data_IF_711066575264
#
_entry.id   IF_711066575264
#
_cell.length_a   1.000
_cell.length_b   1.000
_cell.length_c   1.000
_cell.angle_alpha   90.00
_cell.angle_beta   90.00
_cell.angle_gamma   90.00
#
_symmetry.space_group_name_H-M   'P 1'
#
loop_
_entity.id
_entity.type
_entity.pdbx_description
1 polymer ?
#
# COMPACT_ATOMS: atom_id res chain seq x y z
N UNK A 1 -6.24 16.53 4.24
CA UNK A 1 -5.09 16.64 5.03
C UNK A 1 -4.37 15.60 3.81
N UNK A 2 -3.58 16.83 2.98
CA UNK A 2 -3.08 16.00 2.04
C UNK A 2 -2.24 15.09 2.30
N UNK A 3 -2.00 13.93 1.22
CA UNK A 3 -1.01 12.36 1.98
C UNK A 3 0.02 12.90 1.79
N UNK A 4 1.07 13.82 1.44
CA UNK A 4 2.42 14.36 1.09
C UNK A 4 2.93 14.75 3.07
N UNK A 5 1.38 14.45 3.83
CA UNK A 5 2.15 14.34 5.35
C UNK A 5 2.14 13.05 5.63
N UNK A 6 1.72 11.93 5.44
CA UNK A 6 1.99 10.64 5.87
C UNK A 6 3.15 9.64 5.69
N UNK A 7 3.62 10.49 4.66
CA UNK A 7 5.33 9.76 4.60
C UNK A 7 6.11 9.80 5.64
N UNK A 8 5.95 10.62 6.40
CA UNK A 8 7.01 11.69 7.82
C UNK A 8 7.21 11.21 8.64
N UNK A 9 7.10 9.70 9.22
CA UNK A 9 7.49 9.53 10.64
C UNK A 9 9.08 9.54 10.36
N UNK A 10 9.97 9.27 9.21
CA UNK A 10 11.25 9.19 9.16
C UNK A 10 12.05 10.96 8.61
N UNK A 11 10.86 11.00 7.56
CA UNK A 11 11.22 12.29 6.76
C UNK A 11 10.49 13.46 7.44
N UNK A 12 9.67 13.33 8.65
CA UNK A 12 9.35 14.63 9.80
C UNK A 12 10.70 14.94 10.87
N UNK A 13 11.50 13.59 11.67
CA UNK A 13 12.29 13.50 12.07
C UNK A 13 13.96 14.47 11.55
N UNK A 14 13.91 14.28 9.87
CA UNK A 14 14.80 14.79 9.04
C UNK A 14 14.69 16.19 9.07
N UNK A 15 13.04 16.60 8.89
CA UNK A 15 12.50 17.84 8.48
C UNK A 15 12.73 18.64 10.08
N UNK A 16 12.66 17.70 11.12
CA UNK A 16 12.47 18.66 12.29
C UNK A 16 13.95 18.72 12.75
N UNK A 17 14.71 18.17 12.77
CA UNK A 17 16.04 18.17 12.42
C UNK A 17 16.62 19.55 11.76
N UNK A 18 16.42 19.44 10.53
CA UNK A 18 16.39 20.86 9.80
C UNK A 18 16.14 22.22 9.75
N UNK A 19 14.57 22.16 10.66
CA UNK A 19 14.07 23.02 10.46
C UNK A 19 14.43 23.85 11.75
N UNK A 20 15.77 23.00 12.70
CA UNK A 20 16.02 23.48 13.48
C UNK A 20 17.13 24.97 13.49
N UNK A 21 17.26 24.14 12.09
CA UNK A 21 18.74 25.13 11.61
C UNK A 21 18.39 26.43 10.64
N UNK A 22 17.05 26.67 10.20
CA UNK A 22 16.85 27.47 9.75
C UNK A 22 16.70 28.86 10.53
N UNK A 23 17.53 30.52 10.42
CA UNK A 23 17.55 31.25 11.37
C UNK A 23 16.28 32.01 11.73
N UNK A 24 14.95 31.56 10.58
CA UNK A 24 13.33 31.69 10.67
C UNK A 24 12.49 30.71 9.95
N UNK A 25 11.56 30.52 10.70
CA UNK A 25 10.82 29.73 10.39
C UNK A 25 10.12 29.37 8.77
N UNK A 26 10.13 29.16 8.02
CA UNK A 26 10.09 28.00 6.86
C UNK A 26 8.37 28.81 6.54
N UNK A 27 8.67 29.84 5.09
CA UNK A 27 7.10 30.41 4.65
C UNK A 27 6.43 28.91 3.88
N UNK A 28 5.59 28.95 3.44
CA UNK A 28 4.71 28.32 2.31
C UNK A 28 5.65 27.81 1.39
N UNK A 29 6.19 28.80 0.54
CA UNK A 29 7.14 28.20 -0.19
C UNK A 29 8.20 27.31 -0.17
N UNK A 30 9.08 27.28 0.79
CA UNK A 30 9.95 27.18 1.59
C UNK A 30 10.11 25.75 2.09
N UNK A 31 8.46 25.33 3.10
CA UNK A 31 7.86 24.37 3.57
C UNK A 31 7.82 23.07 2.13
N UNK A 32 7.19 23.97 0.83
CA UNK A 32 6.86 23.44 -0.44
C UNK A 32 8.39 22.84 -1.19
N UNK A 33 9.40 23.80 -1.29
CA UNK A 33 10.87 23.26 -1.44
C UNK A 33 11.49 22.27 -0.99
N UNK A 34 11.59 22.27 0.41
CA UNK A 34 12.23 21.55 1.55
C UNK A 34 11.66 20.37 1.62
N UNK A 35 10.24 19.94 1.44
CA UNK A 35 9.25 19.01 1.03
C UNK A 35 9.59 18.09 0.05
N UNK A 36 9.85 18.63 -1.50
CA UNK A 36 10.39 18.43 -2.77
C UNK A 36 11.19 17.65 -2.30
N UNK A 37 12.77 18.80 -2.07
CA UNK A 37 14.32 17.91 -1.88
C UNK A 37 14.05 17.22 -1.07
N UNK A 38 13.28 16.89 0.27
CA UNK A 38 13.83 15.48 1.23
C UNK A 38 12.52 14.25 0.48
N UNK A 39 11.75 14.89 -0.36
CA UNK A 39 11.10 13.67 -0.75
C UNK A 39 12.14 13.27 -1.98
N UNK A 40 12.95 13.62 -2.74
CA UNK A 40 13.66 13.29 -4.11
C UNK A 40 14.85 12.78 -3.43
N UNK A 41 15.18 13.08 -2.14
CA UNK A 41 16.35 12.56 -1.46
C UNK A 41 16.25 11.24 -0.68
N UNK A 42 14.70 11.22 -0.27
CA UNK A 42 14.26 9.71 0.45
C UNK A 42 14.04 8.99 -0.82
N UNK A 43 13.75 9.18 -1.77
CA UNK A 43 12.92 8.06 -3.35
C UNK A 43 14.65 7.76 -3.72
N UNK A 44 15.25 8.34 -3.82
CA UNK A 44 16.70 8.08 -3.85
C UNK A 44 17.06 6.67 -3.00
N UNK A 45 16.86 7.40 -2.18
CA UNK A 45 17.36 6.27 -1.18
C UNK A 45 16.93 4.71 -1.02
N UNK A 46 15.75 4.90 -1.38
CA UNK A 46 14.63 4.01 -1.64
C UNK A 46 14.72 3.42 -2.68
N UNK A 47 15.28 4.05 -4.08
CA UNK A 47 15.88 2.90 -4.92
C UNK A 47 16.98 2.61 -4.97
N UNK A 48 17.94 2.96 -4.26
CA UNK A 48 19.28 2.33 -3.65
C UNK A 48 19.09 0.76 -3.11
N UNK A 49 17.97 1.02 -1.71
CA UNK A 49 18.04 0.29 -0.88
C UNK A 49 16.88 -0.74 -0.87
N UNK A 50 16.16 -0.65 -2.20
CA UNK A 50 14.96 -1.45 -2.16
C UNK A 50 14.83 -1.65 -4.16
N UNK A 51 15.40 -1.14 -4.48
CA UNK A 51 15.43 -1.04 -6.36
C UNK A 51 15.46 -2.80 -6.53
N UNK A 52 16.21 -3.90 -5.82
CA UNK A 52 16.23 -4.86 -6.52
C UNK A 52 15.36 -6.56 -5.98
N UNK A 53 14.71 -5.09 -4.50
CA UNK A 53 13.91 -6.46 -4.13
C UNK A 53 12.16 -6.12 -4.70
N UNK A 54 12.79 -4.82 -4.84
CA UNK A 54 10.99 -4.37 -5.82
C UNK A 54 10.58 -5.71 -7.11
N UNK A 55 11.96 -5.26 -7.82
CA UNK A 55 12.76 -6.14 -9.01
C UNK A 55 11.71 -7.28 -9.27
N UNK A 56 12.41 -7.67 -7.90
CA UNK A 56 12.00 -9.63 -7.75
C UNK A 56 10.44 -9.92 -7.17
N UNK A 57 9.87 -8.78 -7.09
CA UNK A 57 8.40 -8.91 -6.64
C UNK A 57 8.19 -9.65 -5.37
N UNK A 58 9.19 -9.43 -4.49
CA UNK A 58 9.28 -10.06 -3.25
C UNK A 58 9.72 -9.04 -2.26
N UNK A 59 9.43 -9.22 -0.65
CA UNK A 59 9.64 -8.31 -0.14
C UNK A 59 9.73 -8.99 1.13
N UNK A 60 10.65 -9.16 2.34
CA UNK A 60 10.56 -9.58 3.71
C UNK A 60 10.35 -8.51 4.65
N UNK A 61 9.31 -8.98 5.51
CA UNK A 61 9.26 -8.57 6.98
C UNK A 61 9.17 -9.54 7.92
N UNK A 62 9.65 -9.13 9.21
CA UNK A 62 9.89 -9.94 10.39
C UNK A 62 9.59 -11.90 10.21
N UNK A 63 10.67 -12.04 9.31
CA UNK A 63 10.80 -13.52 8.79
C UNK A 63 10.14 -14.06 7.68
N UNK A 64 9.10 -13.05 7.37
CA UNK A 64 8.07 -14.01 6.39
C UNK A 64 8.19 -12.72 5.00
N UNK A 65 7.52 -13.72 3.88
CA UNK A 65 7.49 -13.20 2.62
C UNK A 65 6.69 -12.39 1.75
N UNK A 66 6.17 -11.53 1.50
CA UNK A 66 5.32 -10.76 1.07
C UNK A 66 5.45 -10.98 -1.10
N UNK A 67 4.96 -11.62 -1.55
CA UNK A 67 4.80 -11.90 -3.05
C UNK A 67 4.19 -11.06 -3.82
N UNK A 68 4.24 -10.64 -5.19
CA UNK A 68 2.94 -10.22 -5.83
C UNK A 68 3.27 -10.17 -7.61
N UNK A 69 2.26 -9.81 -8.06
CA UNK A 69 2.06 -10.02 -9.44
C UNK A 69 1.60 -8.84 -10.22
N UNK A 70 2.18 -7.86 -10.60
CA UNK A 70 1.72 -6.87 -10.70
C UNK A 70 1.15 -6.73 -12.67
N UNK A 71 0.06 -6.07 -13.17
CA UNK A 71 -0.04 -5.31 -14.32
C UNK A 71 -0.71 -4.17 -14.72
N UNK A 72 -0.27 -3.75 -15.69
CA UNK A 72 -0.52 -2.20 -15.49
C UNK A 72 -1.85 -1.99 -16.95
N UNK A 73 -2.35 -1.17 -16.23
CA UNK A 73 -3.73 -0.67 -17.47
C UNK A 73 -3.40 0.87 -17.63
N UNK A 74 -4.11 0.84 -18.87
CA UNK A 74 -4.49 2.50 -18.99
C UNK A 74 -3.11 3.41 -19.14
N UNK A 75 -3.28 4.23 -19.62
CA UNK A 75 -2.64 5.71 -19.60
C UNK A 75 -2.61 6.24 -18.11
N UNK A 76 -1.45 6.73 -17.42
CA UNK A 76 -1.28 7.23 -16.39
C UNK A 76 -1.53 9.08 -16.75
N UNK A 77 -2.51 9.43 -15.40
CA UNK A 77 -2.81 10.67 -15.47
C UNK A 77 -1.28 11.64 -14.91
N UNK A 78 -1.08 12.74 -15.31
CA UNK A 78 -0.48 13.57 -14.34
C UNK A 78 0.62 13.48 -13.10
N UNK A 79 -0.69 12.95 -12.35
CA UNK A 79 0.00 13.21 -11.08
C UNK A 79 0.35 11.71 -10.57
N UNK A 80 0.60 10.74 -11.55
CA UNK A 80 0.82 9.41 -11.55
C UNK A 80 0.12 8.32 -11.75
N UNK A 81 0.33 6.64 -11.70
CA UNK A 81 -0.84 6.47 -12.17
C UNK A 81 -1.38 5.72 -10.60
N UNK A 82 -2.60 5.33 -10.70
CA UNK A 82 -3.29 4.57 -9.64
C UNK A 82 -2.66 3.59 -9.31
N UNK A 83 -2.62 2.76 -7.96
CA UNK A 83 -2.48 1.25 -7.77
C UNK A 83 -3.60 0.69 -6.90
N UNK A 84 -3.69 -0.22 -7.19
CA UNK A 84 -5.13 -1.57 -6.88
C UNK A 84 -4.51 -2.43 -6.61
N UNK A 85 -4.63 -2.77 -5.00
CA UNK A 85 -4.26 -4.04 -4.58
C UNK A 85 -4.88 -5.05 -4.27
N UNK A 86 -5.01 -5.81 -4.94
CA UNK A 86 -6.33 -6.62 -4.79
C UNK A 86 -5.84 -8.65 -4.07
N UNK A 87 -6.64 -8.40 -2.99
CA UNK A 87 -6.47 -9.69 -1.98
C UNK A 87 -6.84 -10.90 -2.71
N UNK A 88 -6.39 -12.03 -2.54
CA UNK A 88 -6.96 -13.15 -2.96
C UNK A 88 -7.27 -14.02 -1.55
N UNK A 89 -8.76 -15.05 -1.95
CA UNK A 89 -9.08 -15.84 -1.12
C UNK A 89 -8.33 -17.32 -1.19
N UNK A 90 -8.89 -17.85 0.12
CA UNK A 90 -8.72 -19.70 0.01
C UNK A 90 -8.02 -19.68 1.96
N UNK A 91 -7.86 -18.64 2.68
CA UNK A 91 -7.04 -18.60 4.18
C UNK A 91 -7.87 -19.89 4.58
N UNK A 92 -6.85 -20.40 5.12
CA UNK A 92 -6.69 -21.88 5.99
C UNK A 92 -6.87 -23.06 4.66
N UNK A 93 -6.73 -22.55 3.58
CA UNK A 93 -6.94 -23.95 2.37
C UNK A 93 -5.22 -24.32 2.51
N UNK A 94 -5.16 -25.82 1.86
CA UNK A 94 -3.88 -25.85 1.77
C UNK A 94 -2.96 -24.97 0.76
N UNK A 95 -1.79 -24.68 0.55
CA UNK A 95 -0.93 -23.83 -0.21
C UNK A 95 -1.08 -23.76 -1.54
N UNK A 96 -1.64 -24.91 -2.54
CA UNK A 96 -1.74 -25.13 -3.70
C UNK A 96 -3.01 -24.52 -4.06
N UNK A 97 -4.07 -24.61 -2.84
CA UNK A 97 -5.06 -23.94 -3.38
C UNK A 97 -5.32 -21.87 -3.06
N UNK A 98 -4.31 -21.69 -2.45
CA UNK A 98 -3.95 -20.59 -2.20
C UNK A 98 -3.36 -19.53 -3.46
N UNK A 99 -2.60 -20.17 -3.56
CA UNK A 99 -1.49 -20.24 -5.13
C UNK A 99 -2.07 -20.00 -6.36
N UNK A 100 -3.13 -20.77 -6.52
CA UNK A 100 -4.47 -21.17 -7.50
C UNK A 100 -5.25 -20.04 -7.16
N UNK A 101 -5.89 -19.55 -6.25
CA UNK A 101 -6.55 -18.22 -6.03
C UNK A 101 -5.92 -16.59 -6.12
N UNK A 102 -4.84 -17.10 -5.61
CA UNK A 102 -3.53 -15.84 -6.21
C UNK A 102 -3.54 -15.49 -7.71
N UNK A 103 -2.93 -16.60 -8.51
CA UNK A 103 -2.81 -16.85 -9.71
C UNK A 103 -3.95 -16.24 -10.74
N UNK A 104 -5.69 -16.56 -10.03
CA UNK A 104 -6.52 -16.33 -10.37
C UNK A 104 -7.20 -14.58 -10.24
N UNK A 105 -6.76 -14.05 -8.96
CA UNK A 105 -6.60 -12.98 -8.64
C UNK A 105 -5.87 -12.02 -9.42
N UNK A 106 -4.64 -11.91 -10.06
CA UNK A 106 -4.74 -11.27 -10.47
C UNK A 106 -5.08 -11.03 -12.37
N UNK A 107 -5.51 -11.65 -12.52
CA UNK A 107 -6.59 -11.96 -13.70
C UNK A 107 -8.05 -11.13 -13.77
N UNK A 108 -8.68 -11.00 -12.51
CA UNK A 108 -9.90 -10.94 -11.65
C UNK A 108 -10.48 -9.30 -12.06
N UNK A 109 -9.78 -8.53 -12.18
CA UNK A 109 -9.92 -7.12 -12.23
C UNK A 109 -9.18 -6.20 -13.53
N UNK A 110 -10.13 -5.15 -14.44
CA UNK A 110 -9.11 -4.19 -15.21
C UNK A 110 -9.48 -3.05 -15.20
N UNK A 111 -8.88 -2.25 -14.10
CA UNK A 111 -8.89 -0.96 -13.92
C UNK A 111 -9.02 -0.34 -15.13
N UNK A 112 -9.50 1.00 -15.32
CA UNK A 112 -9.16 1.89 -16.52
C UNK A 112 -7.97 2.21 -16.31
N UNK A 113 -7.02 3.02 -15.67
CA UNK A 113 -5.84 3.26 -15.40
C UNK A 113 -5.22 2.51 -13.91
N UNK A 114 -4.11 2.41 -14.07
CA UNK A 114 -3.24 2.34 -13.36
C UNK A 114 -2.01 0.67 -13.29
N UNK A 115 -1.97 0.57 -11.71
CA UNK A 115 -0.97 -0.61 -11.79
C UNK A 115 -2.06 -1.67 -10.67
N UNK A 116 -2.05 -2.60 -11.37
CA UNK A 116 -2.85 -3.33 -10.90
C UNK A 116 -2.14 -4.72 -10.10
N UNK A 117 -2.20 -4.90 -8.70
CA UNK A 117 -1.30 -5.63 -8.09
C UNK A 117 -1.83 -6.73 -7.98
N UNK A 118 -1.68 -7.93 -7.28
CA UNK A 118 -2.57 -9.19 -6.31
C UNK A 118 -1.12 -9.81 -5.58
N UNK A 119 -0.84 -9.26 -4.33
CA UNK A 119 0.00 -9.73 -3.62
C UNK A 119 -0.45 -11.49 -3.82
N UNK A 120 0.33 -12.24 -2.77
CA UNK A 120 0.45 -13.48 -2.26
C UNK A 120 0.42 -13.16 -0.85
N UNK A 121 -0.56 -13.42 -0.22
CA UNK A 121 -0.24 -14.01 1.67
C UNK A 121 1.09 -14.03 1.97
N UNK A 122 1.84 -14.08 3.32
CA UNK A 122 2.57 -14.80 3.12
C UNK A 122 2.52 -15.80 3.98
N UNK A 123 0.94 -16.57 4.60
CA UNK A 123 0.98 -17.41 5.39
C UNK A 123 -0.32 -18.12 4.28
N UNK A 124 -0.79 -19.45 5.06
CA UNK A 124 -1.96 -19.80 4.89
C UNK A 124 -3.09 -20.10 5.83
N UNK A 125 -2.78 -19.57 6.43
CA UNK A 125 -3.95 -19.21 8.09
C UNK A 125 -4.95 -18.42 7.36
N UNK A 126 -6.28 -19.17 8.78
CA UNK A 126 -7.40 -18.56 8.24
C UNK A 126 -7.41 -16.98 7.95
N UNK A 127 -6.62 -16.59 8.95
CA UNK A 127 -6.36 -15.18 9.20
C UNK A 127 -5.34 -14.07 8.45
N UNK A 128 -4.76 -14.94 7.38
CA UNK A 128 -3.56 -14.63 6.55
C UNK A 128 -3.02 -13.03 6.03
N UNK A 129 -4.42 -12.35 5.81
CA UNK A 129 -4.16 -11.11 5.75
C UNK A 129 -4.48 -10.35 7.40
N UNK A 130 -4.59 -10.54 8.31
CA UNK A 130 -4.62 -9.95 9.59
C UNK A 130 -3.55 -9.98 10.25
N UNK A 131 -2.55 -10.72 10.34
CA UNK A 131 -1.41 -11.27 11.02
C UNK A 131 -0.60 -10.23 11.14
N UNK A 132 0.30 -9.80 12.23
CA UNK A 132 0.67 -8.67 12.39
C UNK A 132 1.65 -8.30 11.82
N UNK A 133 2.46 -9.43 10.86
CA UNK A 133 3.55 -8.55 10.01
C UNK A 133 2.75 -8.07 8.84
N UNK A 134 1.23 -8.05 8.44
CA UNK A 134 0.85 -7.88 7.13
C UNK A 134 0.38 -6.04 6.81
N UNK A 135 0.28 -5.66 8.30
CA UNK A 135 0.28 -3.49 7.83
C UNK A 135 1.64 -3.74 7.32
N UNK A 136 2.80 -3.65 8.35
CA UNK A 136 3.95 -3.34 7.81
C UNK A 136 4.53 -3.69 6.47
N UNK A 137 4.22 -5.10 5.44
CA UNK A 137 4.24 -5.48 4.32
C UNK A 137 3.34 -4.80 3.58
N UNK A 138 2.14 -4.05 3.80
CA UNK A 138 1.55 -3.52 2.99
C UNK A 138 2.44 -1.64 2.89
N UNK A 139 2.48 -0.89 4.21
CA UNK A 139 3.21 -0.32 3.95
C UNK A 139 4.05 0.45 3.34
N UNK A 140 5.45 -1.03 3.38
CA UNK A 140 6.38 -1.10 2.45
C UNK A 140 6.28 -1.46 0.72
N UNK A 141 5.03 -2.03 0.84
CA UNK A 141 4.77 -2.12 -0.22
C UNK A 141 4.28 -0.92 -1.27
N UNK A 142 3.86 -0.21 -0.75
CA UNK A 142 2.99 1.13 -1.22
C UNK A 142 4.30 2.30 -1.10
N UNK A 143 4.79 2.10 -0.20
CA UNK A 143 6.09 3.23 -0.09
C UNK A 143 6.86 2.76 -1.43
N UNK A 144 7.01 1.49 -1.58
CA UNK A 144 8.31 1.07 -2.64
C UNK A 144 7.09 1.19 -3.99
N UNK A 145 5.96 1.45 -4.35
CA UNK A 145 5.67 1.90 -5.89
C UNK A 145 5.11 3.26 -5.87
N UNK A 146 5.45 4.19 -4.52
CA UNK A 146 5.00 5.56 -4.78
C UNK A 146 6.52 5.79 -5.13
N UNK A 147 7.80 5.24 -4.64
CA UNK A 147 9.08 5.94 -5.00
C UNK A 147 9.37 5.34 -5.94
N UNK A 148 9.53 4.23 -6.60
CA UNK A 148 9.87 3.69 -7.69
C UNK A 148 9.30 3.74 -8.93
N UNK A 149 7.79 3.49 -8.74
CA UNK A 149 6.71 3.54 -10.24
C UNK A 149 5.88 5.47 -10.14
N UNK A 150 6.23 5.82 -9.20
CA UNK A 150 5.70 7.11 -9.34
C UNK A 150 4.12 6.99 -8.93
N UNK A 151 3.77 6.11 -8.29
CA UNK A 151 2.82 6.22 -7.99
C UNK A 151 1.90 7.13 -6.99
N UNK A 152 0.25 7.52 -7.13
CA UNK A 152 0.28 8.90 -6.68
C UNK A 152 -0.01 8.44 -5.35
N UNK A 153 -0.17 8.81 -4.40
CA UNK A 153 -0.14 8.23 -2.93
C UNK A 153 -1.61 8.53 -2.88
N UNK A 154 -2.82 9.46 -3.55
CA UNK A 154 -3.65 9.86 -2.88
C UNK A 154 -4.64 8.62 -3.78
N UNK A 155 -4.53 8.13 -4.35
CA UNK A 155 -5.18 6.76 -5.50
C UNK A 155 -4.47 5.38 -5.44
N UNK A 156 -4.34 4.92 -4.07
CA UNK A 156 -4.27 3.77 -3.44
C UNK A 156 -5.47 3.01 -3.54
N UNK A 157 -5.87 2.33 -3.93
CA UNK A 157 -7.03 1.51 -3.52
C UNK A 157 -6.69 -0.18 -3.36
N UNK A 158 -7.46 -0.61 -2.19
CA UNK A 158 -7.28 -1.96 -1.82
C UNK A 158 -9.09 -2.71 -1.78
N UNK A 159 -8.90 -4.19 -2.64
CA UNK A 159 -9.77 -4.26 -3.04
C UNK A 159 -9.77 -6.08 -2.18
N UNK A 160 -10.83 -7.00 -2.45
CA UNK A 160 -10.44 -8.54 -2.01
C UNK A 160 -11.66 -9.65 -1.76
N UNK A 161 -11.41 -10.73 -2.41
CA UNK A 161 -12.54 -11.82 -2.49
C UNK A 161 -12.16 -12.90 -1.17
N UNK A 162 -13.38 -13.34 -0.73
CA UNK A 162 -13.62 -13.97 0.26
C UNK A 162 -12.71 -13.92 1.59
N UNK A 163 -11.36 -14.69 1.76
CA UNK A 163 -10.69 -14.15 2.98
C UNK A 163 -9.90 -13.08 2.58
N UNK A 164 -9.59 -13.11 1.03
CA UNK A 164 -9.15 -11.60 0.85
C UNK A 164 -10.06 -10.50 0.89
N UNK A 165 -11.51 -10.41 1.10
CA UNK A 165 -12.33 -9.56 1.97
C UNK A 165 -12.14 -9.66 2.95
N UNK A 166 -12.23 -10.73 3.65
CA UNK A 166 -11.64 -10.21 5.18
C UNK A 166 -10.46 -9.50 5.58
N UNK A 167 -9.66 -9.94 4.93
CA UNK A 167 -8.61 -9.38 4.65
C UNK A 167 -8.59 -7.62 4.52
N UNK A 168 -9.77 -7.17 3.49
CA UNK A 168 -9.56 -5.68 3.64
C UNK A 168 -10.80 -5.45 4.65
N UNK A 169 -11.84 -6.25 5.46
CA UNK A 169 -12.33 -5.62 6.40
C UNK A 169 -11.29 -5.05 7.57
N UNK A 170 -10.26 -5.80 7.87
CA UNK A 170 -9.26 -5.53 9.10
C UNK A 170 -8.14 -3.95 8.36
N UNK A 171 -8.06 -4.23 7.27
CA UNK A 171 -6.96 -3.39 6.39
C UNK A 171 -8.00 -2.37 6.13
N UNK A 172 -8.83 -1.64 5.71
CA UNK A 172 -9.58 -0.60 5.56
C UNK A 172 -9.57 0.30 6.40
N UNK A 173 -9.82 -0.24 8.04
CA UNK A 173 -9.75 0.83 9.28
C UNK A 173 -8.49 0.95 9.70
N UNK A 174 -7.62 -0.03 9.68
CA UNK A 174 -6.05 -0.32 10.50
C UNK A 174 -5.32 0.86 9.69
N UNK A 175 -5.60 0.89 8.26
CA UNK A 175 -4.43 1.86 7.71
C UNK A 175 -5.07 2.91 6.93
N UNK A 176 -6.31 3.03 7.54
CA UNK A 176 -7.48 4.14 6.55
C UNK A 176 -6.35 5.34 5.70
N UNK A 177 -5.55 5.62 6.83
CA UNK A 177 -4.82 6.92 5.73
C UNK A 177 -4.14 6.32 4.56
N UNK A 178 -4.02 5.24 4.32
CA UNK A 178 -3.11 4.79 3.42
C UNK A 178 -4.43 4.49 1.80
N UNK A 179 -5.68 4.60 2.34
CA UNK A 179 -6.58 4.43 1.15
C UNK A 179 -7.26 5.66 0.49
N UNK A 180 -7.49 5.72 -0.87
CA UNK A 180 -8.46 6.45 -1.81
C UNK A 180 -10.01 5.18 -1.29
N UNK A 181 -9.89 4.28 -1.83
CA UNK A 181 -11.11 3.70 -1.26
C UNK A 181 -10.84 2.04 -1.02
N UNK A 182 -11.42 1.28 -0.05
CA UNK A 182 -11.11 -0.37 0.49
C UNK A 182 -12.79 -0.89 -0.57
N UNK A 183 -12.73 -2.23 -1.10
CA UNK A 183 -13.70 -2.94 -1.32
C UNK A 183 -13.40 -4.48 -0.76
N UNK A 184 -14.97 -4.79 -0.53
CA UNK A 184 -14.55 -5.72 1.03
C UNK A 184 -15.40 -6.73 0.32
N UNK A 185 -15.10 -7.85 -0.45
CA UNK A 185 -16.19 -8.74 -1.19
C UNK A 185 -16.69 -10.01 -0.71
N UNK A 186 -17.48 -10.30 -0.54
CA UNK A 186 -17.52 -12.06 0.18
C UNK A 186 -17.12 -12.44 1.70
N UNK A 187 -16.55 -10.97 2.15
CA UNK A 187 -15.84 -11.22 3.21
C UNK A 187 -16.35 -10.98 4.84
N UNK A 188 -16.17 -11.80 5.90
CA UNK A 188 -16.20 -11.48 7.12
C UNK A 188 -15.51 -10.26 7.50
N UNK A 189 -16.44 -9.42 8.48
CA UNK A 189 -15.90 -8.76 9.11
C UNK A 189 -15.11 -8.98 9.77
N UNK A 190 -14.81 -10.06 11.04
CA UNK A 190 -14.16 -10.56 11.75
C UNK A 190 -13.89 -9.14 12.94
N UNK A 191 -15.07 -9.15 13.40
CA UNK A 191 -15.30 -7.97 14.64
C UNK A 191 -14.07 -6.21 14.10
N UNK A 192 -13.96 -6.43 13.15
CA UNK A 192 -13.40 -5.16 12.84
C UNK A 192 -13.84 -3.99 12.94
N UNK A 193 -13.32 -2.80 13.69
CA UNK A 193 -14.20 -1.36 13.94
C UNK A 193 -13.76 -0.52 12.93
N UNK A 194 -15.65 -0.35 12.47
CA UNK A 194 -15.67 0.58 10.92
C UNK A 194 -15.40 1.97 11.68
N UNK A 195 -15.02 2.78 12.95
CA UNK A 195 -14.99 3.93 12.89
C UNK A 195 -13.63 4.99 12.27
N UNK A 196 -12.77 3.92 11.34
CA UNK A 196 -12.03 4.59 10.76
C UNK A 196 -12.40 4.39 9.18
N UNK A 197 -13.02 3.65 9.02
CA UNK A 197 -13.86 3.99 7.93
C UNK A 197 -14.92 5.76 7.64
N UNK A 198 -15.16 6.17 8.38
CA UNK A 198 -16.00 7.40 8.51
C UNK A 198 -15.65 8.31 7.05
N UNK A 199 -14.55 8.49 6.85
CA UNK A 199 -13.92 8.98 5.53
C UNK A 199 -13.11 8.42 4.68
N UNK A 200 -13.19 7.15 4.54
CA UNK A 200 -12.82 6.39 3.19
C UNK A 200 -13.68 5.49 2.59
N UNK A 201 -14.04 6.41 1.49
CA UNK A 201 -14.97 5.16 0.44
C UNK A 201 -14.53 3.89 0.77
N UNK A 202 -15.46 3.12 0.75
CA UNK A 202 -16.03 1.77 1.05
C UNK A 202 -17.11 0.98 0.40
N UNK A 203 -17.11 -0.24 -0.18
CA UNK A 203 -17.99 -1.32 -0.63
C UNK A 203 -17.62 -2.53 -0.38
N UNK A 204 -19.03 -3.16 -0.42
CA UNK A 204 -19.02 -4.75 0.35
C UNK A 204 -19.78 -5.50 -0.73
#
# INVERSE_FOLDING_TARGET
>A
MNLRRSFLATAAMLLAARCLAAPSGLDRRGADEAIARLWNERRETLRAERGDEFKARALAVAGKTLRWKERVFGTAPASGPSLWISLHGGGGAPPAVNDQQWANQIRLYQPAEGIYVAPRAPTDTWNLWHEGHIDPMFDRLIEDYVALRGVDPNRVYVLGYSAGGDGVWQLGPRMADRWAAAAMMAGHPNSASLLSLRNLPFAI
#
